data_IF_336750549797
#
_entry.id   IF_336750549797
#
_cell.length_a   1.000
_cell.length_b   1.000
_cell.length_c   1.000
_cell.angle_alpha   90.00
_cell.angle_beta   90.00
_cell.angle_gamma   90.00
#
_symmetry.space_group_name_H-M   'P 1'
#
loop_
_entity.id
_entity.type
_entity.pdbx_description
1 polymer ?
#
# COMPACT_ATOMS: atom_id res chain seq x y z
N UNK A 1 60.96 -76.45 14.88
CA UNK A 1 61.08 -76.61 15.84
C UNK A 1 59.49 -76.88 16.17
N UNK A 2 58.65 -77.86 15.54
CA UNK A 2 57.11 -78.34 15.54
C UNK A 2 56.46 -77.27 15.03
N UNK A 3 55.44 -77.96 14.42
CA UNK A 3 54.41 -78.75 13.62
C UNK A 3 53.42 -78.67 14.65
N UNK A 4 51.93 -78.24 14.21
CA UNK A 4 50.45 -79.46 14.20
C UNK A 4 50.14 -78.21 13.75
N UNK A 5 49.06 -78.24 12.66
CA UNK A 5 47.63 -79.13 11.91
C UNK A 5 46.55 -79.70 12.94
N UNK A 6 45.79 -79.14 12.73
CA UNK A 6 44.18 -79.67 12.18
C UNK A 6 43.20 -78.56 12.47
N UNK A 7 42.37 -78.26 12.14
CA UNK A 7 41.33 -79.39 11.08
C UNK A 7 39.55 -78.64 11.00
N UNK A 8 39.59 -78.13 9.94
CA UNK A 8 37.98 -78.26 9.57
C UNK A 8 36.67 -78.26 10.76
N UNK A 9 35.58 -77.35 10.00
CA UNK A 9 34.45 -77.84 9.47
C UNK A 9 33.87 -76.90 9.16
N UNK A 10 32.90 -76.96 8.26
CA UNK A 10 32.55 -75.68 7.17
C UNK A 10 30.84 -76.05 8.13
N UNK A 11 30.65 -74.65 8.32
CA UNK A 11 28.77 -74.65 8.75
C UNK A 11 28.49 -73.88 8.13
N UNK A 12 27.80 -73.90 7.15
CA UNK A 12 26.93 -73.07 6.24
C UNK A 12 25.84 -72.42 7.02
N UNK A 13 25.51 -71.52 7.68
CA UNK A 13 24.87 -70.39 8.10
C UNK A 13 24.00 -69.86 7.39
N UNK A 14 22.96 -70.70 6.74
CA UNK A 14 22.27 -69.71 6.01
C UNK A 14 21.67 -67.45 6.92
N UNK A 15 21.94 -67.13 6.72
CA UNK A 15 21.49 -66.10 6.78
C UNK A 15 20.07 -65.60 6.07
N UNK A 16 18.86 -65.75 7.20
CA UNK A 16 17.67 -64.81 6.31
C UNK A 16 17.92 -63.44 6.52
N UNK A 17 17.92 -63.10 4.99
CA UNK A 17 17.66 -61.75 5.12
C UNK A 17 16.01 -61.22 5.37
N UNK A 18 15.71 -60.98 6.58
CA UNK A 18 14.51 -60.23 7.12
C UNK A 18 14.61 -58.82 6.30
N UNK A 19 13.90 -58.41 5.15
CA UNK A 19 13.06 -57.68 4.00
C UNK A 19 12.60 -56.85 4.49
N UNK A 20 13.33 -55.77 5.73
CA UNK A 20 12.12 -54.56 6.46
C UNK A 20 11.58 -53.84 4.87
N UNK A 21 10.37 -54.17 4.82
CA UNK A 21 9.77 -53.60 4.25
C UNK A 21 9.27 -51.97 5.24
N UNK A 22 10.47 -51.12 4.38
CA UNK A 22 9.93 -49.57 4.73
C UNK A 22 8.43 -49.41 4.70
N UNK A 23 7.28 -49.48 5.59
CA UNK A 23 6.05 -48.63 4.76
C UNK A 23 6.66 -46.90 4.09
N UNK A 24 6.54 -47.29 2.80
CA UNK A 24 6.74 -45.93 2.11
C UNK A 24 5.65 -45.13 2.13
N UNK A 25 6.07 -44.20 3.00
CA UNK A 25 5.91 -42.64 3.56
C UNK A 25 4.96 -42.34 1.97
N UNK A 26 3.82 -42.56 1.18
CA UNK A 26 3.38 -42.07 -0.02
C UNK A 26 3.60 -40.76 -0.21
N UNK A 27 5.07 -39.95 -0.30
CA UNK A 27 4.55 -38.53 -0.55
C UNK A 27 4.27 -38.40 -1.81
N UNK A 28 2.72 -38.05 -1.50
CA UNK A 28 2.20 -37.31 -2.94
C UNK A 28 2.88 -36.69 -3.82
N UNK A 29 3.21 -37.01 -4.73
CA UNK A 29 3.41 -35.91 -5.59
C UNK A 29 2.90 -34.83 -5.88
N UNK A 30 1.67 -34.39 -5.13
CA UNK A 30 0.13 -33.78 -5.53
C UNK A 30 0.91 -32.76 -4.79
N UNK A 31 1.61 -32.43 -3.78
CA UNK A 31 1.53 -31.12 -2.98
C UNK A 31 3.05 -30.31 -3.68
N UNK A 32 3.86 -30.55 -4.74
CA UNK A 32 4.63 -29.80 -5.35
C UNK A 32 3.91 -28.39 -6.70
N UNK A 33 2.85 -28.67 -6.79
CA UNK A 33 2.12 -28.31 -7.87
C UNK A 33 1.22 -27.09 -7.61
N UNK A 34 0.67 -27.33 -6.53
CA UNK A 34 -0.60 -26.28 -5.89
C UNK A 34 -0.10 -25.00 -5.70
N UNK A 35 1.16 -24.60 -5.61
CA UNK A 35 1.49 -22.63 -5.48
C UNK A 35 1.18 -21.84 -6.43
N UNK A 36 0.46 -20.88 -6.54
CA UNK A 36 0.29 -19.92 -7.48
C UNK A 36 1.01 -19.53 -8.20
N UNK A 37 1.19 -19.64 -9.11
CA UNK A 37 2.23 -19.02 -10.53
C UNK A 37 2.13 -17.58 -10.01
N UNK A 38 3.80 -16.99 -9.66
CA UNK A 38 4.09 -16.06 -9.08
C UNK A 38 3.88 -14.98 -10.56
N UNK A 39 2.88 -13.82 -10.22
CA UNK A 39 2.60 -13.01 -11.37
C UNK A 39 3.63 -11.85 -12.20
N UNK A 40 4.23 -11.79 -13.22
CA UNK A 40 5.08 -11.06 -13.75
C UNK A 40 4.74 -9.89 -13.32
N UNK A 41 5.41 -8.90 -12.75
CA UNK A 41 5.15 -7.27 -12.25
C UNK A 41 5.75 -6.41 -13.58
N UNK A 42 4.83 -5.70 -14.07
CA UNK A 42 4.76 -4.52 -14.85
C UNK A 42 4.90 -3.55 -14.00
N UNK A 43 6.22 -2.82 -13.12
CA UNK A 43 6.10 -1.75 -13.15
C UNK A 43 7.74 -1.14 -12.06
N UNK A 44 7.67 0.04 -11.65
CA UNK A 44 8.94 0.64 -11.69
C UNK A 44 9.75 -0.31 -10.37
N UNK A 45 8.60 -0.19 -8.75
CA UNK A 45 9.21 -0.56 -7.71
C UNK A 45 8.03 -0.94 -7.57
N UNK A 46 7.02 -2.20 -6.43
CA UNK A 46 6.27 -3.03 -6.37
C UNK A 46 6.29 -3.40 -4.25
N UNK A 47 5.90 -3.07 -4.08
CA UNK A 47 5.84 -3.99 -2.20
C UNK A 47 4.59 -4.35 -1.74
N UNK A 48 3.93 -5.87 -1.47
CA UNK A 48 2.61 -6.45 -1.01
C UNK A 48 3.38 -7.24 0.03
N UNK A 49 2.17 -6.72 1.13
CA UNK A 49 2.92 -6.88 2.44
C UNK A 49 1.04 -7.65 3.02
N UNK A 50 1.16 -8.84 3.65
CA UNK A 50 0.05 -8.89 4.91
C UNK A 50 -0.07 -8.14 5.59
N UNK A 51 -0.54 -7.57 6.71
CA UNK A 51 -0.54 -6.85 7.47
C UNK A 51 -0.65 -7.07 8.82
N UNK A 52 -1.33 -8.16 9.07
CA UNK A 52 -1.42 -8.90 10.61
C UNK A 52 0.03 -9.72 10.88
N UNK A 53 0.78 -10.27 10.09
CA UNK A 53 1.76 -10.90 10.40
C UNK A 53 2.75 -10.05 9.94
N UNK A 54 2.74 -9.11 9.24
CA UNK A 54 3.95 -8.73 8.47
C UNK A 54 4.93 -8.98 7.29
N UNK A 55 4.44 -10.44 6.60
CA UNK A 55 4.75 -11.11 5.61
C UNK A 55 4.61 -10.54 4.93
N UNK A 56 5.98 -9.91 3.88
CA UNK A 56 6.06 -9.39 2.61
C UNK A 56 5.86 -11.04 1.60
N UNK A 57 4.63 -10.38 0.57
CA UNK A 57 4.18 -11.83 -0.34
C UNK A 57 5.06 -11.54 -1.94
N UNK A 58 5.47 -10.01 -1.87
CA UNK A 58 5.40 -9.79 -3.36
C UNK A 58 6.29 -8.54 -3.12
N UNK A 59 8.02 -8.42 -3.91
CA UNK A 59 9.02 -6.93 -3.67
C UNK A 59 9.74 -7.02 -5.41
N UNK A 60 9.64 -6.10 -5.43
CA UNK A 60 10.70 -5.49 -6.64
C UNK A 60 11.03 -3.79 -6.77
N UNK A 61 12.33 -4.13 -6.56
CA UNK A 61 12.81 -2.67 -5.89
C UNK A 61 11.96 -2.02 -4.94
N UNK A 62 11.73 -2.73 -3.85
CA UNK A 62 10.95 -1.82 -2.94
C UNK A 62 11.65 -1.09 -1.97
N UNK A 63 12.61 -0.57 -2.05
CA UNK A 63 13.37 0.61 -1.59
C UNK A 63 14.18 1.89 -2.75
N UNK A 64 13.62 1.60 -4.17
CA UNK A 64 13.90 2.58 -5.14
C UNK A 64 13.23 4.02 -4.69
N UNK A 65 14.46 4.68 -4.35
CA UNK A 65 13.50 6.40 -4.73
C UNK A 65 12.93 6.12 -6.11
N UNK A 66 11.55 6.70 -6.19
CA UNK A 66 10.94 7.20 -7.03
C UNK A 66 9.72 8.12 -6.61
N UNK A 67 9.50 9.10 -7.77
CA UNK A 67 8.47 10.29 -7.54
C UNK A 67 6.99 9.36 -7.25
N UNK A 68 6.61 9.76 -6.12
CA UNK A 68 5.08 8.80 -5.76
C UNK A 68 3.83 9.61 -5.90
N UNK A 69 4.07 10.50 -6.83
CA UNK A 69 2.97 11.49 -7.41
C UNK A 69 1.44 11.35 -5.98
N UNK A 70 0.46 11.88 -5.98
CA UNK A 70 -0.48 11.85 -5.40
C UNK A 70 -0.72 11.36 -3.89
N UNK A 71 0.35 10.03 -4.13
CA UNK A 71 0.29 9.46 -3.18
C UNK A 71 0.80 9.84 -1.78
N UNK A 72 1.57 10.69 -1.83
CA UNK A 72 2.04 11.71 -1.01
C UNK A 72 0.92 12.40 -0.13
N UNK A 73 -0.45 12.58 -0.51
CA UNK A 73 -1.11 12.97 0.06
C UNK A 73 -1.92 12.25 1.46
N UNK A 74 -1.49 11.15 1.30
CA UNK A 74 -1.33 9.76 2.57
C UNK A 74 -0.69 11.03 3.73
N UNK A 75 0.29 11.02 3.76
CA UNK A 75 1.23 11.94 4.93
C UNK A 75 0.14 13.02 5.14
N UNK A 76 0.05 14.03 3.75
CA UNK A 76 -1.13 15.63 4.14
C UNK A 76 -2.14 15.22 5.02
N UNK A 77 -2.81 13.88 4.67
CA UNK A 77 -4.01 13.27 5.41
C UNK A 77 -3.58 12.89 6.53
N UNK A 78 -2.44 12.25 6.92
CA UNK A 78 -2.15 12.06 8.39
C UNK A 78 -1.57 12.99 9.22
N UNK A 79 -0.78 14.42 8.71
CA UNK A 79 -0.34 15.40 9.40
C UNK A 79 -1.71 16.25 9.58
N UNK A 80 -2.69 15.99 8.99
CA UNK A 80 -3.92 17.18 8.84
C UNK A 80 -4.68 16.20 9.94
N UNK A 81 -4.80 15.34 9.67
CA UNK A 81 -5.61 14.24 11.19
C UNK A 81 -5.11 14.52 12.26
N UNK A 82 -3.84 14.97 12.63
CA UNK A 82 -3.26 14.86 14.07
C UNK A 82 -2.99 16.45 14.38
N UNK A 83 -3.56 17.39 13.48
CA UNK A 83 -3.01 18.92 13.74
C UNK A 83 -3.88 19.67 13.77
N UNK A 84 -5.11 19.57 13.55
CA UNK A 84 -6.05 20.11 14.09
C UNK A 84 -7.74 19.69 13.62
N UNK A 85 -8.93 19.75 13.94
CA UNK A 85 -10.04 19.13 14.95
C UNK A 85 -10.40 19.18 13.07
N UNK A 86 -11.51 18.37 12.93
CA UNK A 86 -11.61 18.22 11.80
C UNK A 86 -13.32 18.92 11.38
N UNK A 87 -13.52 19.91 12.34
CA UNK A 87 -14.50 20.81 12.30
C UNK A 87 -14.29 22.03 11.73
N UNK A 88 -12.89 22.39 11.85
CA UNK A 88 -12.23 23.69 12.04
C UNK A 88 -12.60 23.93 10.08
N UNK A 89 -13.49 25.72 10.07
CA UNK A 89 -13.53 25.92 9.13
C UNK A 89 -12.46 26.58 8.14
N UNK A 90 -12.34 25.69 7.03
CA UNK A 90 -11.43 26.10 6.18
C UNK A 90 -11.58 27.21 5.28
N UNK A 91 -10.81 28.48 5.29
CA UNK A 91 -11.34 29.34 3.98
C UNK A 91 -9.99 29.29 2.76
N UNK A 92 -10.92 29.09 1.61
CA UNK A 92 -9.96 29.10 0.70
C UNK A 92 -9.33 30.15 0.28
N UNK A 93 -7.89 29.85 0.37
CA UNK A 93 -6.84 31.45 0.08
C UNK A 93 -6.64 31.07 -1.66
N UNK A 94 -6.59 32.42 -2.38
CA UNK A 94 -6.30 32.43 -3.96
C UNK A 94 -4.54 31.77 -4.06
N UNK A 95 -3.75 31.65 -3.13
CA UNK A 95 -2.75 30.72 -3.43
C UNK A 95 -2.93 29.29 -2.99
N UNK A 96 -4.09 28.43 -2.59
CA UNK A 96 -4.48 26.99 -2.78
C UNK A 96 -4.77 26.69 -4.14
N UNK A 97 -5.27 27.40 -4.99
CA UNK A 97 -6.12 27.62 -6.72
C UNK A 97 -4.79 26.81 -7.39
N UNK A 98 -4.89 25.76 -7.56
CA UNK A 98 -3.92 25.20 -8.80
C UNK A 98 -4.75 24.76 -10.20
N UNK A 99 -4.12 24.70 -11.36
CA UNK A 99 -4.47 25.25 -12.85
C UNK A 99 -5.23 23.28 -13.10
N UNK A 100 -4.55 22.07 -11.98
CA UNK A 100 -4.89 21.51 -12.17
C UNK A 100 -5.29 20.42 -11.23
N UNK A 101 -6.83 21.05 -10.92
CA UNK A 101 -7.27 20.74 -9.89
C UNK A 101 -9.07 20.28 -10.37
N UNK A 102 -9.33 19.15 -10.30
CA UNK A 102 -11.12 18.50 -10.74
C UNK A 102 -11.85 19.36 -10.46
N UNK A 103 -11.70 20.07 -9.05
CA UNK A 103 -13.68 20.67 -8.43
C UNK A 103 -13.54 21.96 -8.19
N UNK A 104 -11.90 22.78 -8.88
CA UNK A 104 -12.08 24.21 -8.86
C UNK A 104 -12.58 24.77 -7.85
N UNK A 105 -11.85 24.72 -6.74
CA UNK A 105 -12.43 25.51 -5.35
C UNK A 105 -12.09 26.91 -5.40
N UNK A 106 -12.92 27.69 -5.09
CA UNK A 106 -13.06 29.54 -5.69
C UNK A 106 -12.22 29.99 -4.01
N UNK A 107 -11.57 30.92 -4.31
CA UNK A 107 -11.46 31.85 -3.54
C UNK A 107 -12.52 32.62 -2.57
N UNK A 108 -11.91 32.54 -1.48
CA UNK A 108 -13.17 33.07 -0.24
C UNK A 108 -14.23 31.68 0.22
N UNK A 109 -14.41 30.94 -0.78
CA UNK A 109 -15.12 29.53 -0.24
C UNK A 109 -14.47 29.17 1.13
N UNK A 110 -16.01 28.49 1.84
CA UNK A 110 -15.27 28.23 3.18
C UNK A 110 -16.04 26.68 3.63
N UNK A 111 -15.28 25.58 3.61
CA UNK A 111 -15.26 24.30 3.79
C UNK A 111 -14.73 23.92 5.10
N UNK A 112 -15.57 22.66 5.78
CA UNK A 112 -15.32 21.85 6.76
C UNK A 112 -13.57 21.38 6.06
N UNK A 113 -12.82 20.97 7.25
CA UNK A 113 -11.57 20.56 7.16
C UNK A 113 -11.28 18.94 7.18
N UNK A 114 -12.49 18.40 7.38
CA UNK A 114 -13.03 17.24 6.94
C UNK A 114 -13.09 17.21 5.66
N UNK A 115 -13.95 17.67 5.32
CA UNK A 115 -14.49 17.49 3.96
C UNK A 115 -13.99 17.88 2.49
N UNK A 116 -12.53 18.94 2.91
CA UNK A 116 -11.56 18.85 2.28
C UNK A 116 -10.40 18.02 2.62
N UNK A 117 -10.73 17.05 3.24
CA UNK A 117 -9.38 15.95 3.04
C UNK A 117 -10.20 14.73 2.57
N UNK A 118 -11.09 14.94 2.93
CA UNK A 118 -12.18 13.86 1.86
C UNK A 118 -11.94 14.04 0.65
N UNK A 119 -12.22 15.26 -0.18
CA UNK A 119 -11.78 15.78 -1.57
C UNK A 119 -10.67 15.24 -1.96
N UNK A 120 -9.89 15.76 -0.87
CA UNK A 120 -8.25 14.88 -1.17
C UNK A 120 -7.95 14.05 -1.61
N UNK A 121 -8.41 12.99 -0.17
CA UNK A 121 -8.12 11.15 -0.84
C UNK A 121 -9.17 10.96 -1.73
N UNK A 122 -10.37 11.07 -1.69
CA UNK A 122 -11.44 10.82 -3.00
C UNK A 122 -11.22 10.58 -3.62
N UNK A 123 -11.33 12.18 -4.48
CA UNK A 123 -10.52 13.04 -5.61
C UNK A 123 -9.53 13.22 -6.14
N UNK A 124 -8.88 13.26 -4.75
CA UNK A 124 -7.36 13.69 -5.02
C UNK A 124 -7.33 15.06 -5.57
N UNK A 125 -8.39 15.92 -5.01
CA UNK A 125 -8.43 17.45 -5.11
C UNK A 125 -6.75 18.01 -4.92
N UNK A 126 -6.03 18.71 -5.72
CA UNK A 126 -5.07 19.30 -5.65
C UNK A 126 -5.08 20.46 -4.88
N UNK A 127 -6.19 21.13 -5.12
CA UNK A 127 -6.69 22.92 -4.41
C UNK A 127 -7.43 22.44 -3.07
N UNK A 128 -7.43 21.38 -2.66
CA UNK A 128 -8.24 20.82 -1.14
C UNK A 128 -6.67 20.75 -0.42
N UNK A 129 -5.98 19.84 -0.84
CA UNK A 129 -4.75 19.54 -0.70
C UNK A 129 -3.68 21.08 -0.49
N UNK A 130 -3.60 22.01 -1.34
CA UNK A 130 -3.19 23.09 -0.94
C UNK A 130 -3.43 23.93 0.35
N UNK A 131 -4.94 23.75 0.23
CA UNK A 131 -5.83 24.92 1.44
C UNK A 131 -5.69 23.90 3.06
N UNK A 132 -5.62 22.81 2.48
CA UNK A 132 -5.37 22.11 3.89
C UNK A 132 -3.41 22.37 4.25
N UNK A 133 -2.80 22.55 3.52
CA UNK A 133 -1.40 22.76 3.62
C UNK A 133 -1.40 24.35 4.41
N UNK A 134 -2.51 25.01 3.78
CA UNK A 134 -2.05 26.25 4.20
C UNK A 134 -2.61 26.52 5.31
N UNK A 135 -3.40 26.22 5.39
CA UNK A 135 -4.56 26.29 6.58
C UNK A 135 -3.86 25.89 7.78
N UNK A 136 -2.83 24.27 7.75
CA UNK A 136 -2.12 24.20 8.88
C UNK A 136 -0.85 24.95 8.88
N UNK A 137 0.10 25.13 7.81
CA UNK A 137 1.33 25.25 8.23
C UNK A 137 1.31 26.77 7.94
N UNK A 138 0.31 27.81 7.56
CA UNK A 138 0.54 28.54 6.93
C UNK A 138 1.07 29.76 6.17
N UNK A 139 1.95 28.30 5.33
CA UNK A 139 2.41 28.32 4.26
C UNK A 139 2.80 26.47 3.86
N UNK A 140 3.04 26.23 2.42
CA UNK A 140 3.39 24.91 1.95
C UNK A 140 4.75 24.31 2.91
N UNK A 141 5.28 25.37 2.73
CA UNK A 141 7.06 25.35 3.79
C UNK A 141 7.15 24.52 5.02
N UNK A 142 6.15 25.19 6.11
CA UNK A 142 5.78 25.28 7.11
C UNK A 142 5.55 23.88 6.83
N UNK A 143 4.65 23.86 5.99
CA UNK A 143 3.71 22.45 6.47
C UNK A 143 4.59 21.14 5.90
N UNK A 144 5.43 21.51 4.91
CA UNK A 144 6.53 20.43 3.99
C UNK A 144 7.30 20.25 5.75
N UNK A 145 7.74 20.98 6.04
CA UNK A 145 8.88 20.53 7.24
C UNK A 145 7.78 19.50 8.18
N UNK A 146 6.77 20.28 8.82
CA UNK A 146 5.54 18.74 9.40
C UNK A 146 5.64 17.61 8.66
N UNK A 147 5.60 17.52 7.51
CA UNK A 147 5.01 16.11 7.09
C UNK A 147 6.58 15.27 6.76
N UNK A 148 8.14 16.05 6.97
CA UNK A 148 8.92 15.53 6.93
C UNK A 148 9.28 14.99 8.09
N UNK A 149 9.31 16.10 9.07
CA UNK A 149 9.18 15.42 10.78
C UNK A 149 8.91 14.48 11.35
N UNK A 150 7.23 14.43 10.41
CA UNK A 150 6.21 13.18 10.40
C UNK A 150 7.40 12.07 9.83
N UNK A 151 7.84 12.00 8.71
CA UNK A 151 7.99 11.13 8.02
C UNK A 151 9.34 10.50 8.91
N UNK A 152 10.26 11.48 9.30
CA UNK A 152 10.99 11.15 10.41
C UNK A 152 10.95 9.66 11.87
N UNK A 153 9.66 10.13 12.59
CA UNK A 153 9.30 9.90 13.40
C UNK A 153 8.34 8.51 13.10
N UNK A 154 8.17 8.17 12.02
CA UNK A 154 7.73 6.93 11.17
C UNK A 154 8.76 5.64 11.01
N UNK A 155 9.97 6.80 10.53
CA UNK A 155 11.01 5.88 10.33
C UNK A 155 10.47 5.74 8.56
N UNK A 156 10.78 6.30 8.11
CA UNK A 156 10.50 6.57 6.37
C UNK A 156 12.24 7.04 6.35
N UNK A 157 12.63 6.23 5.64
CA UNK A 157 14.52 6.54 5.70
C UNK A 157 14.41 6.72 4.48
N UNK A 158 14.06 6.11 3.24
CA UNK A 158 13.83 6.54 2.17
C UNK A 158 12.79 7.63 0.92
N UNK A 159 12.29 8.58 2.15
CA UNK A 159 11.22 9.65 1.60
C UNK A 159 11.46 10.88 2.18
N UNK A 160 11.68 11.88 1.03
CA UNK A 160 11.23 13.29 1.55
C UNK A 160 10.25 13.95 0.52
N UNK A 161 9.65 14.86 1.29
CA UNK A 161 8.31 15.23 0.45
C UNK A 161 9.13 16.44 0.30
N UNK A 162 8.72 17.30 -0.65
CA UNK A 162 9.21 19.03 -1.31
C UNK A 162 7.72 19.70 -1.26
N UNK A 163 6.56 18.87 -1.53
CA UNK A 163 5.42 19.61 -1.88
C UNK A 163 4.04 18.87 -0.89
N UNK A 164 3.01 19.40 -0.42
CA UNK A 164 2.18 18.56 0.12
C UNK A 164 1.41 17.79 -0.69
N UNK A 165 1.26 17.79 -2.08
CA UNK A 165 -0.04 17.45 -3.08
C UNK A 165 0.28 16.23 -4.21
N UNK A 166 2.06 16.08 -4.08
CA UNK A 166 2.77 15.09 -4.60
C UNK A 166 3.02 15.60 -6.25
N UNK A 167 3.41 16.58 -6.44
CA UNK A 167 3.90 17.72 -7.54
C UNK A 167 5.27 17.19 -7.97
N UNK A 168 5.32 16.92 -9.32
CA UNK A 168 7.03 16.58 -9.82
C UNK A 168 7.84 17.82 -8.93
N UNK A 169 8.86 17.70 -7.83
CA UNK A 169 9.72 18.49 -7.66
C UNK A 169 11.28 17.72 -7.38
N UNK A 170 12.19 18.74 -7.41
CA UNK A 170 13.58 18.22 -7.32
C UNK A 170 13.32 17.86 -5.67
N UNK A 171 13.93 16.41 -5.53
CA UNK A 171 13.54 16.10 -3.57
C UNK A 171 13.33 15.35 -3.54
N UNK A 172 11.96 15.39 -4.11
CA UNK A 172 10.63 14.77 -3.56
C UNK A 172 10.34 13.23 -3.86
N UNK A 173 10.38 12.45 -3.28
CA UNK A 173 10.59 10.95 -3.50
C UNK A 173 10.31 10.13 -1.98
N UNK A 174 9.73 8.84 -2.56
CA UNK A 174 9.77 7.80 -1.21
C UNK A 174 9.91 6.29 -2.18
N UNK A 175 9.91 5.36 -1.46
CA UNK A 175 9.96 3.89 -2.03
C UNK A 175 8.64 3.17 -1.66
N UNK A 176 8.17 2.44 -2.27
CA UNK A 176 7.32 1.64 -2.06
C UNK A 176 7.03 0.71 -0.48
N UNK A 177 8.73 0.47 -0.33
CA UNK A 177 8.23 -0.13 1.58
C UNK A 177 8.03 0.87 2.17
N UNK A 178 8.58 2.40 2.21
CA UNK A 178 7.85 3.47 3.48
C UNK A 178 6.82 4.25 2.76
N UNK A 179 6.39 4.00 1.53
CA UNK A 179 4.55 3.89 1.57
C UNK A 179 3.47 3.37 1.59
N UNK A 180 4.47 1.88 2.28
CA UNK A 180 2.94 0.81 2.87
C UNK A 180 3.38 1.02 3.85
N UNK A 181 4.23 1.40 4.92
CA UNK A 181 4.58 1.48 6.14
C UNK A 181 3.60 2.91 6.33
N UNK A 182 3.81 4.15 5.81
CA UNK A 182 2.76 5.27 5.98
C UNK A 182 1.19 5.32 5.98
N UNK A 183 1.16 4.71 4.88
CA UNK A 183 0.02 3.76 4.79
C UNK A 183 -1.09 2.97 5.73
N UNK A 184 -0.08 1.90 6.33
CA UNK A 184 -0.92 1.26 7.06
C UNK A 184 -0.53 1.79 8.69
N UNK A 185 0.29 2.80 9.42
CA UNK A 185 -0.36 3.83 9.86
C UNK A 185 -1.21 4.90 9.40
N UNK A 186 -1.48 5.43 8.42
CA UNK A 186 -2.55 6.30 8.21
C UNK A 186 -4.42 5.25 8.34
N UNK A 187 -4.05 3.92 7.58
CA UNK A 187 -4.87 3.31 8.00
C UNK A 187 -5.69 2.37 9.35
N UNK A 188 -5.08 2.75 10.44
CA UNK A 188 -4.81 2.74 11.79
C UNK A 188 -6.07 4.14 12.30
N UNK A 189 -6.16 4.98 11.66
CA UNK A 189 -7.12 6.10 11.85
C UNK A 189 -8.14 6.02 11.14
N UNK A 190 -9.37 5.19 12.02
CA UNK A 190 -10.79 5.07 11.76
C UNK A 190 -11.22 6.31 10.60
N UNK A 191 -11.54 7.16 10.82
CA UNK A 191 -11.82 8.31 10.06
C UNK A 191 -10.70 8.31 8.52
N UNK A 192 -9.54 7.88 8.35
CA UNK A 192 -9.20 7.87 7.17
C UNK A 192 -9.02 6.69 6.53
N UNK A 193 -9.38 5.53 6.99
CA UNK A 193 -9.79 4.50 6.64
C UNK A 193 -11.58 4.53 5.93
N UNK A 194 -12.18 5.36 6.76
CA UNK A 194 -13.68 5.55 6.06
C UNK A 194 -13.70 6.73 4.46
N UNK A 195 -12.67 7.12 4.68
CA UNK A 195 -12.32 8.18 3.76
C UNK A 195 -12.36 7.56 2.47
N UNK A 196 -10.74 6.78 2.44
CA UNK A 196 -10.14 6.40 1.43
C UNK A 196 -10.91 4.83 1.09
N UNK A 197 -12.32 4.56 1.41
CA UNK A 197 -13.30 3.31 1.19
C UNK A 197 -14.34 4.20 0.08
N UNK A 198 -14.40 5.76 0.71
CA UNK A 198 -15.38 5.89 -0.12
C UNK A 198 -15.67 6.31 -1.62
N UNK A 199 -16.56 6.04 -2.09
CA UNK A 199 -16.57 5.82 -3.96
C UNK A 199 -17.38 7.02 -4.38
N UNK A 200 -18.64 7.49 -3.54
CA UNK A 200 -18.78 9.23 -3.86
C UNK A 200 -19.21 9.57 -2.65
N UNK A 201 -19.02 10.87 -2.64
CA UNK A 201 -18.85 11.55 -1.63
C UNK A 201 -19.85 12.99 -1.47
N UNK A 202 -20.86 13.53 -1.34
CA UNK A 202 -21.03 15.00 -1.15
C UNK A 202 -20.67 16.12 -0.08
N UNK A 203 -20.07 16.72 -0.75
CA UNK A 203 -19.64 17.75 0.11
C UNK A 203 -20.17 19.60 -0.01
N UNK A 204 -20.72 20.50 0.82
CA UNK A 204 -20.76 21.48 0.94
C UNK A 204 -20.04 22.34 0.87
N UNK A 205 -19.92 23.68 0.60
CA UNK A 205 -19.79 24.76 1.50
C UNK A 205 -20.32 25.15 3.19
N UNK A 206 -19.92 25.86 3.40
CA UNK A 206 -20.20 26.02 5.24
C UNK A 206 -21.59 26.93 5.04
N UNK A 207 -22.07 27.70 4.29
CA UNK A 207 -22.92 28.17 3.76
C UNK A 207 -24.02 27.43 3.36
N UNK A 208 -23.47 26.78 2.48
CA UNK A 208 -24.46 25.77 1.90
C UNK A 208 -24.45 26.71 0.29
N UNK A 209 -23.76 27.27 0.15
CA UNK A 209 -24.09 27.91 -1.58
C UNK A 209 -23.43 26.95 -2.63
N UNK A 210 -23.10 26.28 -2.15
CA UNK A 210 -22.24 24.99 -3.09
C UNK A 210 -21.95 23.68 -2.90
N UNK A 211 -22.50 22.82 -3.72
CA UNK A 211 -22.56 21.06 -3.56
C UNK A 211 -21.26 20.72 -4.76
N UNK A 212 -20.75 19.92 -3.92
CA UNK A 212 -19.90 19.27 -4.80
C UNK A 212 -20.02 17.66 -4.46
N UNK A 213 -19.86 16.85 -5.86
CA UNK A 213 -20.31 15.55 -5.23
C UNK A 213 -18.68 15.27 -6.19
N UNK A 214 -18.38 14.46 -5.13
CA UNK A 214 -16.94 13.94 -4.95
C UNK A 214 -16.80 12.35 -5.91
N UNK A 215 -16.28 11.92 -6.95
CA UNK A 215 -15.60 10.26 -6.99
C UNK A 215 -14.52 9.99 -6.86
N UNK A 216 -14.53 8.51 -6.16
CA UNK A 216 -13.35 8.10 -6.30
C UNK A 216 -12.61 8.03 -7.50
N UNK A 217 -11.31 8.04 -7.07
CA UNK A 217 -10.67 8.12 -8.74
C UNK A 217 -9.64 6.44 -8.54
N UNK A 218 -10.07 5.70 -7.34
CA UNK A 218 -9.59 4.35 -7.55
C UNK A 218 -10.75 3.34 -7.62
N UNK A 219 -10.51 3.10 -8.87
CA UNK A 219 -11.67 1.83 -9.29
C UNK A 219 -11.74 0.67 -9.20
N UNK A 220 -10.67 0.25 -8.08
CA UNK A 220 -10.75 -1.26 -7.42
C UNK A 220 -11.85 -0.93 -6.49
N UNK A 221 -12.45 0.18 -5.98
CA UNK A 221 -13.38 0.34 -4.76
C UNK A 221 -14.66 -0.40 -4.97
N UNK A 222 -14.62 -0.81 -6.73
CA UNK A 222 -16.10 -1.75 -7.11
C UNK A 222 -16.02 -3.01 -6.61
N UNK A 223 -14.67 -3.54 -5.96
CA UNK A 223 -14.82 -4.88 -5.34
C UNK A 223 -15.08 -4.92 -4.28
N UNK A 224 -15.59 -5.50 -3.48
CA UNK A 224 -16.55 -5.38 -2.02
C UNK A 224 -15.04 -5.83 -1.32
N UNK A 225 -14.63 -6.49 -1.33
CA UNK A 225 -13.11 -7.06 -0.81
C UNK A 225 -12.34 -5.66 -0.53
N UNK A 226 -11.80 -5.12 -1.66
CA UNK A 226 -10.94 -3.59 -1.69
C UNK A 226 -11.40 -2.53 -1.16
N UNK A 227 -11.12 -1.79 0.40
CA UNK A 227 -10.94 -0.75 0.68
C UNK A 227 -10.02 0.17 1.27
N UNK A 228 -9.92 0.47 -0.05
CA UNK A 228 -8.79 1.88 -0.17
C UNK A 228 -7.13 1.74 -0.79
N UNK A 229 -6.28 2.22 -1.61
CA UNK A 229 -6.14 3.51 -0.42
C UNK A 229 -5.96 5.02 -1.11
N UNK A 230 -5.15 5.23 -2.57
CA UNK A 230 -4.74 6.06 -2.91
C UNK A 230 -4.16 5.38 -4.86
N UNK A 231 -4.71 6.75 -5.24
CA UNK A 231 -3.90 6.89 -6.66
C UNK A 231 -3.29 7.87 -7.23
N UNK A 232 -2.21 7.58 -7.88
CA UNK A 232 -1.06 8.82 -8.11
C UNK A 232 -0.77 8.59 -9.82
N UNK A 233 -0.46 10.13 -10.35
CA UNK A 233 0.21 9.98 -11.60
C UNK A 233 0.87 11.60 -12.04
N UNK A 234 2.13 11.45 -12.00
CA UNK A 234 2.59 12.41 -13.03
C UNK A 234 2.93 12.11 -13.98
N UNK A 235 3.62 13.02 -14.93
CA UNK A 235 4.60 12.54 -16.37
C UNK A 235 6.28 11.80 -15.73
N UNK A 236 6.53 12.09 -14.41
CA UNK A 236 7.42 11.49 -14.23
C UNK A 236 7.45 9.91 -12.88
N UNK A 237 6.27 10.03 -11.92
CA UNK A 237 6.03 9.48 -11.53
C UNK A 237 5.50 7.87 -12.58
N UNK A 238 4.41 8.17 -13.33
CA UNK A 238 3.32 7.40 -13.98
C UNK A 238 2.92 7.32 -13.58
N UNK A 239 1.92 5.93 -13.25
CA UNK A 239 0.65 5.45 -12.15
C UNK A 239 1.22 4.87 -11.27
N UNK A 240 1.19 5.16 -10.43
CA UNK A 240 0.90 5.19 -8.92
C UNK A 240 -0.37 5.02 -7.95
N UNK A 241 -0.31 3.52 -7.06
CA UNK A 241 -1.42 2.67 -6.36
C UNK A 241 -0.73 2.16 -5.32
N UNK A 242 -1.64 2.60 -4.50
CA UNK A 242 -1.47 1.97 -2.99
C UNK A 242 -3.39 1.41 -3.02
N UNK A 243 -3.53 0.24 -3.23
CA UNK A 243 -4.70 -0.88 -2.35
C UNK A 243 -4.63 -1.70 -1.48
N UNK A 244 -5.60 -1.49 -0.77
CA UNK A 244 -5.83 -2.54 0.45
C UNK A 244 -7.44 -3.24 0.19
N UNK A 245 -6.64 -4.43 0.63
CA UNK A 245 -7.69 -5.71 0.84
C UNK A 245 -7.90 -6.51 1.76
N UNK A 246 -9.18 -6.43 2.35
CA UNK A 246 -9.45 -7.16 3.13
C UNK A 246 -10.27 -8.34 3.15
N UNK A 247 -9.68 -9.39 3.48
CA UNK A 247 -10.83 -10.52 3.16
C UNK A 247 -10.06 -11.98 3.57
N UNK A 248 -11.26 -12.92 3.99
CA UNK A 248 -10.83 -13.90 4.92
C UNK A 248 -10.40 -14.11 5.99
N UNK A 249 -9.84 -12.64 6.97
CA UNK A 249 -9.49 -12.55 8.04
C UNK A 249 -7.70 -11.70 7.77
N UNK A 250 -7.33 -11.62 6.29
CA UNK A 250 -6.19 -11.04 5.65
C UNK A 250 -6.51 -9.57 5.44
N UNK A 251 -5.64 -8.65 5.90
CA UNK A 251 -5.60 -7.80 4.72
C UNK A 251 -4.25 -7.60 4.29
N UNK A 252 -4.40 -7.56 3.16
CA UNK A 252 -3.52 -7.14 1.93
C UNK A 252 -2.97 -5.72 1.70
N UNK A 253 -1.91 -5.34 1.37
CA UNK A 253 -1.62 -3.51 1.08
C UNK A 253 -0.34 -3.71 0.18
N UNK A 254 -0.92 -3.14 -1.32
CA UNK A 254 -0.31 -3.55 -2.32
C UNK A 254 0.06 -1.91 -2.43
N UNK A 255 1.24 -1.51 -2.91
CA UNK A 255 2.13 -0.36 -3.66
C UNK A 255 2.61 -0.85 -4.53
N UNK A 256 2.01 0.20 -5.72
CA UNK A 256 2.60 0.24 -6.71
C UNK A 256 3.64 1.67 -7.32
N UNK A 257 4.56 1.68 -8.01
CA UNK A 257 4.67 2.63 -8.69
C UNK A 257 5.17 2.36 -9.88
N UNK A 258 4.80 3.07 -10.78
CA UNK A 258 5.09 3.52 -12.24
C UNK A 258 4.01 1.86 -12.84
N UNK A 259 3.14 1.87 -12.10
CA UNK A 259 2.33 0.12 -12.33
C UNK A 259 1.53 0.51 -13.75
N UNK A 260 2.19 -0.63 -14.88
CA UNK A 260 1.31 -0.43 -16.28
C UNK A 260 -0.02 -1.12 -15.69
N UNK A 261 -0.86 -1.03 -16.59
CA UNK A 261 -2.76 -1.16 -16.58
C UNK A 261 -2.71 -2.21 -15.24
N UNK A 262 -2.58 -0.72 -14.64
CA UNK A 262 -2.67 -0.34 -13.35
C UNK A 262 -3.86 -1.28 -12.38
N UNK A 263 -4.96 -1.31 -12.86
CA UNK A 263 -6.47 -1.75 -12.70
C UNK A 263 -6.14 -3.19 -12.68
N UNK A 264 -5.82 -3.69 -13.74
CA UNK A 264 -5.83 -5.07 -14.19
C UNK A 264 -4.63 -6.08 -13.39
N UNK A 265 -3.27 -5.66 -12.90
CA UNK A 265 -2.77 -5.77 -12.58
C UNK A 265 -2.70 -5.67 -11.03
N UNK A 266 -3.18 -4.58 -10.53
CA UNK A 266 -3.86 -4.69 -9.05
C UNK A 266 -4.65 -5.71 -8.76
N UNK A 267 -5.43 -5.89 -8.92
CA UNK A 267 -6.53 -6.92 -9.13
C UNK A 267 -5.79 -8.39 -9.19
N UNK A 268 -5.20 -8.67 -10.49
CA UNK A 268 -4.37 -9.90 -10.19
C UNK A 268 -3.45 -10.00 -9.28
N UNK A 269 -2.41 -9.17 -8.67
CA UNK A 269 -1.97 -9.25 -7.19
C UNK A 269 -2.60 -9.57 -6.23
N UNK A 270 -3.76 -8.72 -5.79
CA UNK A 270 -4.17 -8.89 -4.83
C UNK A 270 -4.69 -10.42 -4.69
N UNK A 271 -5.76 -10.62 -5.50
CA UNK A 271 -6.03 -12.36 -6.10
C UNK A 271 -4.62 -13.21 -5.19
N UNK A 272 -3.59 -13.02 -6.26
CA UNK A 272 -2.24 -14.14 -5.95
C UNK A 272 -2.30 -14.02 -4.54
N UNK A 273 -2.22 -13.36 -4.18
CA UNK A 273 -1.66 -12.52 -2.39
C UNK A 273 -2.48 -13.25 -1.48
N UNK A 274 -3.58 -13.32 -1.71
CA UNK A 274 -4.98 -13.41 -1.02
C UNK A 274 -4.99 -15.16 -1.53
N UNK A 275 -4.72 -15.84 -2.87
CA UNK A 275 -3.87 -17.19 -3.11
C UNK A 275 -3.12 -18.00 -1.97
N UNK A 276 -2.22 -17.23 -1.66
CA UNK A 276 -0.65 -17.68 -0.97
C UNK A 276 -1.03 -17.49 0.19
N UNK A 277 -1.95 -16.59 0.65
CA UNK A 277 -2.47 -17.10 2.28
C UNK A 277 -3.24 -18.10 2.58
N UNK A 278 -4.04 -17.96 1.68
CA UNK A 278 -5.40 -19.34 2.07
C UNK A 278 -4.60 -20.66 1.97
N UNK A 279 -3.62 -21.11 1.02
CA UNK A 279 -2.74 -21.90 1.43
C UNK A 279 -1.62 -22.34 2.39
N UNK A 280 -1.33 -21.57 3.02
CA UNK A 280 -0.51 -21.38 4.04
C UNK A 280 -1.32 -21.65 5.77
N UNK A 281 -2.78 -21.64 5.45
CA UNK A 281 -3.87 -21.35 6.65
C UNK A 281 -4.35 -23.26 6.50
N UNK A 282 -3.86 -23.46 5.14
CA UNK A 282 -5.08 -25.00 5.46
C UNK A 282 -3.88 -26.10 5.54
#
# INVERSE_FOLDING_TARGET
>A
MDRRLFGGTLLVMWAMMAQAVWPGAGLTEDSFFDSPARPIVKASALYMVELESGRVLLEKNATRRLPPASLTKIMTALVALESAPLQDVVKIDRRAIVHHSAYKLRPGEEFLLRDLVTAMLVASANDACEAIAWHIGGDDKRFVVKMNERAGTLGLKDTHFANPCGFDAPGHYSTAADLAKLSERALQQPIFSMMVRTLVRDISTVNGGRQLVLHSTNELLKDPDVNGVKTGYTSKAGRCLIASMFKDGHRLLLVGLNLMDQWEQASRLLRYGHEVLGEASG
#
